data_IF_368726421088
#
_entry.id   IF_368726421088
#
_cell.length_a   1.000
_cell.length_b   1.000
_cell.length_c   1.000
_cell.angle_alpha   90.00
_cell.angle_beta   90.00
_cell.angle_gamma   90.00
#
_symmetry.space_group_name_H-M   'P 1'
#
loop_
_entity.id
_entity.type
_entity.pdbx_description
1 polymer ?
#
# COMPACT_ATOMS: atom_id res chain seq x y z
N UNK A 1 -16.21 -23.23 -22.86
CA UNK A 1 -17.18 -23.25 -21.97
C UNK A 1 -16.83 -22.95 -20.06
N UNK A 2 -17.24 -22.02 -19.88
CA UNK A 2 -16.04 -21.57 -18.91
C UNK A 2 -17.23 -22.63 -17.21
N UNK A 3 -16.76 -23.18 -16.37
CA UNK A 3 -16.71 -23.76 -15.64
C UNK A 3 -16.85 -23.08 -14.09
N UNK A 4 -17.85 -22.24 -13.52
CA UNK A 4 -18.09 -21.49 -12.48
C UNK A 4 -18.38 -22.38 -11.29
N UNK A 5 -18.40 -23.49 -11.10
CA UNK A 5 -18.86 -24.57 -10.07
C UNK A 5 -18.48 -25.67 -10.18
N UNK A 6 -18.48 -26.55 -9.71
CA UNK A 6 -17.99 -28.20 -9.03
C UNK A 6 -18.97 -28.84 -9.93
N UNK A 7 -18.82 -29.53 -11.35
CA UNK A 7 -20.53 -30.07 -11.72
C UNK A 7 -20.87 -30.94 -10.49
N UNK A 8 -20.15 -31.99 -10.25
CA UNK A 8 -20.58 -32.88 -9.01
C UNK A 8 -21.75 -32.25 -8.60
N UNK A 9 -21.61 -30.79 -7.96
CA UNK A 9 -22.14 -30.78 -6.71
C UNK A 9 -23.71 -30.44 -7.48
N UNK A 10 -23.77 -29.43 -8.67
CA UNK A 10 -25.37 -29.32 -9.55
C UNK A 10 -25.55 -30.87 -9.64
N UNK A 11 -25.31 -31.98 -10.38
CA UNK A 11 -25.43 -33.15 -10.60
C UNK A 11 -26.14 -33.86 -9.31
N UNK A 12 -25.23 -33.74 -7.67
CA UNK A 12 -25.98 -34.14 -6.36
C UNK A 12 -27.60 -33.28 -6.32
N UNK A 13 -27.35 -31.93 -6.90
CA UNK A 13 -28.82 -31.61 -6.67
C UNK A 13 -30.01 -31.76 -7.87
N UNK A 14 -29.10 -32.04 -8.76
CA UNK A 14 -30.31 -33.11 -9.87
C UNK A 14 -30.95 -34.04 -9.30
N UNK A 15 -29.70 -35.01 -9.03
CA UNK A 15 -30.25 -36.38 -8.38
C UNK A 15 -31.42 -36.75 -7.25
N UNK A 16 -31.21 -35.60 -6.40
CA UNK A 16 -31.74 -34.89 -4.94
C UNK A 16 -33.40 -34.66 -5.60
N UNK A 17 -33.55 -33.85 -6.79
CA UNK A 17 -35.02 -33.31 -7.08
C UNK A 17 -35.57 -34.40 -8.06
N UNK A 18 -35.18 -35.45 -8.71
CA UNK A 18 -35.30 -36.50 -9.25
C UNK A 18 -35.67 -38.07 -8.01
N UNK A 19 -35.01 -37.77 -7.24
CA UNK A 19 -35.63 -38.97 -6.03
C UNK A 19 -36.50 -38.22 -5.06
N UNK A 20 -36.86 -37.74 -5.42
CA UNK A 20 -38.03 -36.83 -4.75
C UNK A 20 -39.43 -36.94 -5.55
N UNK A 21 -40.24 -37.02 -4.39
CA UNK A 21 -41.96 -37.22 -5.09
C UNK A 21 -42.81 -36.01 -4.72
N UNK A 22 -42.12 -35.13 -3.82
CA UNK A 22 -42.77 -34.11 -3.76
C UNK A 22 -42.58 -32.67 -4.21
N UNK A 23 -44.20 -32.67 -5.55
CA UNK A 23 -43.12 -31.58 -6.10
C UNK A 23 -43.27 -29.80 -5.94
N UNK A 24 -43.14 -29.73 -4.26
CA UNK A 24 -42.81 -28.67 -4.09
C UNK A 24 -41.61 -28.59 -3.41
N UNK A 25 -40.68 -29.69 -3.16
CA UNK A 25 -39.67 -29.82 -2.79
C UNK A 25 -38.63 -29.74 -4.09
N UNK A 26 -39.38 -30.14 -4.73
CA UNK A 26 -38.55 -30.33 -6.31
C UNK A 26 -38.51 -28.72 -7.11
N UNK A 27 -39.75 -28.28 -6.82
CA UNK A 27 -39.32 -26.65 -7.17
C UNK A 27 -38.32 -25.56 -6.25
N UNK A 28 -38.45 -26.13 -5.21
CA UNK A 28 -37.81 -25.41 -4.04
C UNK A 28 -36.09 -25.75 -4.10
N UNK A 29 -35.51 -27.27 -4.78
CA UNK A 29 -34.58 -27.87 -5.09
C UNK A 29 -33.83 -26.68 -6.37
N UNK A 30 -34.96 -26.79 -7.75
CA UNK A 30 -34.43 -26.20 -8.84
C UNK A 30 -34.26 -24.81 -8.22
N UNK A 31 -35.20 -24.04 -7.69
CA UNK A 31 -35.18 -22.45 -7.40
C UNK A 31 -33.34 -22.25 -6.41
N UNK A 32 -33.43 -22.89 -5.65
CA UNK A 32 -32.20 -23.01 -4.92
C UNK A 32 -30.82 -23.12 -6.02
N UNK A 33 -30.91 -24.27 -6.92
CA UNK A 33 -29.59 -24.23 -7.79
C UNK A 33 -29.29 -22.66 -8.70
N UNK A 34 -30.82 -22.46 -9.62
CA UNK A 34 -30.86 -21.32 -10.18
C UNK A 34 -30.04 -20.05 -9.46
N UNK A 35 -31.04 -20.21 -8.06
CA UNK A 35 -30.24 -18.57 -7.56
C UNK A 35 -28.52 -19.34 -7.06
N UNK A 36 -28.33 -20.31 -6.76
CA UNK A 36 -26.61 -20.52 -6.76
C UNK A 36 -25.54 -20.28 -7.73
N UNK A 37 -26.40 -20.79 -8.93
CA UNK A 37 -25.53 -20.30 -10.22
C UNK A 37 -25.69 -18.82 -10.24
N UNK A 38 -26.59 -18.11 -10.03
CA UNK A 38 -26.85 -16.74 -10.08
C UNK A 38 -26.04 -16.22 -9.57
N UNK A 39 -25.76 -16.51 -7.82
CA UNK A 39 -25.12 -15.71 -7.44
C UNK A 39 -23.74 -16.25 -7.58
N UNK A 40 -23.40 -16.95 -7.87
CA UNK A 40 -22.03 -17.67 -8.35
C UNK A 40 -21.30 -16.69 -9.33
N UNK A 41 -22.22 -16.96 -10.84
CA UNK A 41 -21.92 -15.75 -11.72
C UNK A 41 -21.68 -14.48 -11.60
N UNK A 42 -22.63 -13.45 -10.46
CA UNK A 42 -22.40 -12.44 -9.85
C UNK A 42 -21.11 -12.28 -9.19
N UNK A 43 -20.80 -13.16 -8.47
CA UNK A 43 -19.68 -13.03 -7.66
C UNK A 43 -18.23 -13.47 -8.90
N UNK A 44 -18.33 -14.02 -9.14
CA UNK A 44 -17.11 -14.20 -10.53
C UNK A 44 -16.92 -13.05 -11.26
N UNK A 45 -18.04 -12.16 -11.87
CA UNK A 45 -17.78 -11.58 -12.33
C UNK A 45 -17.39 -10.09 -11.91
N UNK A 46 -18.06 -9.86 -10.49
CA UNK A 46 -17.68 -9.00 -9.68
C UNK A 46 -16.27 -9.04 -9.51
N UNK A 47 -15.43 -10.40 -9.21
CA UNK A 47 -14.02 -10.46 -9.12
C UNK A 47 -13.66 -10.13 -10.11
N UNK A 48 -13.83 -10.36 -11.71
CA UNK A 48 -13.29 -10.53 -12.76
C UNK A 48 -12.76 -8.82 -12.89
N UNK A 49 -13.92 -8.21 -12.86
CA UNK A 49 -14.26 -6.35 -12.82
C UNK A 49 -13.16 -6.10 -11.81
N UNK A 50 -13.41 -6.57 -10.22
CA UNK A 50 -12.19 -6.15 -9.91
C UNK A 50 -10.73 -6.41 -10.00
N UNK A 51 -10.18 -7.43 -10.13
CA UNK A 51 -9.02 -7.86 -10.98
C UNK A 51 -8.52 -6.95 -12.29
N UNK A 52 -9.43 -6.72 -13.17
CA UNK A 52 -9.15 -6.11 -13.81
C UNK A 52 -9.15 -4.64 -13.76
N UNK A 53 -9.83 -4.10 -12.86
CA UNK A 53 -9.27 -2.55 -12.18
C UNK A 53 -8.25 -2.31 -11.63
N UNK A 54 -7.95 -3.61 -10.75
CA UNK A 54 -6.08 -3.94 -10.12
C UNK A 54 -5.27 -3.59 -11.06
N UNK A 55 -5.58 -4.56 -12.10
CA UNK A 55 -4.41 -4.56 -13.21
C UNK A 55 -4.75 -2.94 -13.67
N UNK A 56 -5.49 -2.10 -14.02
CA UNK A 56 -5.17 -0.94 -14.84
C UNK A 56 -4.79 -0.25 -14.20
N UNK A 57 -5.33 -0.07 -12.73
CA UNK A 57 -3.89 0.79 -12.07
C UNK A 57 -2.71 0.61 -11.96
N UNK A 58 -2.20 -1.00 -11.75
CA UNK A 58 -0.95 -1.38 -11.56
C UNK A 58 -0.66 -0.54 -12.97
N UNK A 59 -1.66 -0.79 -14.26
CA UNK A 59 -1.23 -0.34 -15.46
C UNK A 59 -0.78 1.53 -15.79
N UNK A 60 -1.77 1.62 -14.92
CA UNK A 60 -1.40 3.54 -15.15
C UNK A 60 -0.48 4.02 -14.47
N UNK A 61 0.27 3.51 -13.30
CA UNK A 61 1.55 4.13 -12.20
C UNK A 61 2.45 3.44 -13.05
N UNK A 62 2.49 1.90 -13.93
CA UNK A 62 3.82 1.97 -14.58
C UNK A 62 3.89 2.47 -15.46
N UNK A 63 2.43 3.09 -16.47
CA UNK A 63 2.96 3.84 -17.85
C UNK A 63 3.38 5.24 -17.40
N UNK A 64 3.24 5.99 -16.50
CA UNK A 64 3.78 7.24 -15.60
C UNK A 64 5.34 7.14 -15.68
N UNK A 65 6.26 5.64 -15.66
CA UNK A 65 7.32 5.64 -15.77
C UNK A 65 7.78 5.55 -17.29
N UNK A 66 7.39 5.70 -18.35
CA UNK A 66 7.46 5.83 -19.81
C UNK A 66 7.47 6.77 -20.11
N UNK A 67 8.68 7.11 -20.86
CA UNK A 67 9.11 8.47 -21.77
C UNK A 67 7.71 8.87 -22.42
N UNK A 68 7.79 9.94 -22.42
CA UNK A 68 5.96 10.98 -22.84
C UNK A 68 6.45 11.20 -24.04
N UNK A 69 7.50 11.09 -24.88
CA UNK A 69 7.40 10.82 -26.40
C UNK A 69 8.06 9.52 -27.18
N UNK A 70 8.27 8.83 -26.32
CA UNK A 70 8.39 7.33 -27.05
C UNK A 70 7.89 6.50 -26.30
N UNK A 71 7.03 6.36 -25.15
CA UNK A 71 6.59 5.27 -24.10
C UNK A 71 7.73 4.34 -24.11
N UNK A 72 8.96 4.53 -24.44
CA UNK A 72 9.80 3.27 -23.84
C UNK A 72 10.30 3.58 -22.13
N UNK A 73 10.45 2.61 -21.41
CA UNK A 73 11.27 2.77 -20.24
C UNK A 73 12.87 2.92 -20.20
N UNK A 74 13.26 3.61 -19.65
CA UNK A 74 14.93 3.91 -19.42
C UNK A 74 14.68 3.79 -18.00
N UNK A 75 15.74 2.49 -17.71
CA UNK A 75 16.00 2.11 -16.74
C UNK A 75 17.48 2.07 -16.32
N UNK A 76 18.04 2.69 -15.16
CA UNK A 76 16.94 3.54 -14.14
C UNK A 76 16.60 4.38 -14.80
N UNK A 77 15.77 4.19 -13.50
CA UNK A 77 14.30 5.72 -14.56
C UNK A 77 15.02 6.93 -13.65
N UNK A 78 14.84 7.99 -14.42
CA UNK A 78 15.03 9.42 -14.47
C UNK A 78 13.71 9.56 -12.91
N UNK A 79 14.67 10.87 -12.28
CA UNK A 79 13.62 11.25 -11.26
C UNK A 79 12.75 12.07 -11.40
N UNK A 80 11.67 12.35 -12.56
CA UNK A 80 11.03 12.98 -13.09
C UNK A 80 10.18 11.36 -13.08
N UNK A 81 10.33 10.61 -13.75
CA UNK A 81 9.58 9.89 -13.97
C UNK A 81 9.24 8.79 -12.80
N UNK A 82 9.98 8.83 -11.57
CA UNK A 82 9.41 8.41 -10.72
C UNK A 82 8.76 9.12 -9.99
N UNK A 83 8.97 10.43 -9.87
CA UNK A 83 7.74 11.75 -9.82
C UNK A 83 6.62 11.27 -10.04
N UNK A 84 6.65 11.21 -11.45
CA UNK A 84 5.27 10.92 -12.48
C UNK A 84 4.54 9.80 -11.73
N UNK A 85 5.30 8.60 -11.27
CA UNK A 85 4.70 7.15 -10.87
C UNK A 85 4.25 7.87 -9.55
N UNK A 86 5.03 8.27 -8.68
CA UNK A 86 4.29 8.71 -7.41
C UNK A 86 2.95 9.71 -6.90
N UNK A 87 3.04 10.41 -8.28
CA UNK A 87 1.97 11.58 -8.48
C UNK A 87 0.44 10.12 -9.25
N UNK A 88 1.27 9.42 -9.69
CA UNK A 88 -0.20 8.45 -10.50
C UNK A 88 -0.49 7.33 -9.48
N UNK A 89 0.55 6.81 -8.61
CA UNK A 89 0.05 6.44 -7.19
C UNK A 89 -0.91 7.44 -6.19
N UNK A 90 -0.10 8.49 -6.30
CA UNK A 90 -1.39 9.55 -5.06
C UNK A 90 -2.31 9.58 -5.15
N UNK A 91 -2.85 9.49 -6.85
CA UNK A 91 -4.11 9.75 -7.21
C UNK A 91 -5.38 8.43 -7.12
N UNK A 92 -4.51 7.71 -6.78
CA UNK A 92 -5.28 6.18 -6.22
C UNK A 92 -6.20 6.24 -4.95
N UNK A 93 -7.15 6.30 -4.86
CA UNK A 93 -7.77 6.13 -3.47
C UNK A 93 -7.38 5.01 -2.45
N UNK A 94 -7.02 5.39 -1.13
CA UNK A 94 -6.26 5.00 -0.46
C UNK A 94 -7.13 3.24 -0.19
N UNK A 95 -8.60 3.25 -0.21
CA UNK A 95 -9.22 1.89 -0.34
C UNK A 95 -8.79 0.95 -1.33
N UNK A 96 -8.55 1.57 -2.55
CA UNK A 96 -7.94 0.96 -3.54
C UNK A 96 -6.23 0.75 -3.54
N UNK A 97 -5.63 1.05 -3.40
CA UNK A 97 -4.43 0.41 -2.54
C UNK A 97 -4.31 -0.95 -1.80
N UNK A 98 -5.27 -1.77 -1.75
CA UNK A 98 -5.30 -2.66 -1.06
C UNK A 98 -4.13 -3.83 -1.33
N UNK A 99 -4.67 -5.36 -0.47
CA UNK A 99 -3.81 -6.26 -0.92
C UNK A 99 -4.08 -6.44 -2.12
N UNK A 100 -5.02 -6.52 -2.79
CA UNK A 100 -5.59 -6.94 -4.31
C UNK A 100 -4.45 -6.14 -5.49
N UNK A 101 -4.19 -4.87 -5.48
CA UNK A 101 -2.85 -4.03 -5.88
C UNK A 101 -1.39 -5.03 -5.64
N UNK A 102 -1.27 -4.81 -4.66
CA UNK A 102 -0.04 -5.42 -4.25
C UNK A 102 0.28 -6.99 -4.75
N UNK A 103 -1.07 -7.90 -4.59
CA UNK A 103 -0.90 -9.51 -5.24
C UNK A 103 -0.28 -9.12 -6.43
N UNK A 104 -1.69 -7.80 -7.57
CA UNK A 104 -1.38 -8.00 -8.85
C UNK A 104 0.52 -7.28 -9.26
N UNK A 105 0.79 -6.42 -8.76
CA UNK A 105 2.28 -5.90 -8.66
C UNK A 105 3.03 -7.55 -8.69
N UNK A 106 3.04 -7.98 -7.58
CA UNK A 106 3.71 -9.03 -7.32
C UNK A 106 3.61 -10.53 -7.96
N UNK A 107 2.37 -10.49 -8.54
CA UNK A 107 2.60 -11.21 -9.58
C UNK A 107 2.76 -10.68 -11.30
N UNK A 108 2.97 -10.28 -11.44
CA UNK A 108 3.54 -8.90 -12.37
C UNK A 108 4.98 -9.02 -12.45
N UNK A 109 5.49 -8.74 -11.30
CA UNK A 109 7.29 -8.71 -10.86
C UNK A 109 7.21 -10.19 -11.01
N UNK A 110 6.88 -11.19 -10.29
CA UNK A 110 7.25 -12.56 -10.75
C UNK A 110 7.19 -13.07 -12.07
N UNK A 111 6.19 -12.80 -13.02
CA UNK A 111 6.25 -13.39 -14.27
C UNK A 111 7.14 -12.07 -15.10
N UNK A 112 7.48 -10.98 -14.75
CA UNK A 112 8.73 -10.39 -15.40
C UNK A 112 9.83 -10.58 -15.37
N UNK A 113 10.27 -11.91 -13.73
CA UNK A 113 11.21 -12.68 -13.63
C UNK A 113 11.43 -13.80 -14.19
N UNK A 114 10.31 -14.14 -14.50
CA UNK A 114 10.58 -15.09 -15.11
C UNK A 114 10.76 -15.39 -16.66
N UNK A 115 10.35 -13.87 -17.50
CA UNK A 115 10.77 -13.71 -18.94
C UNK A 115 11.57 -13.02 -18.76
N UNK A 116 12.91 -12.49 -17.92
CA UNK A 116 13.90 -12.33 -18.04
C UNK A 116 13.84 -10.76 -18.47
N UNK A 117 12.62 -10.22 -17.77
CA UNK A 117 12.62 -8.44 -18.29
C UNK A 117 13.07 -7.64 -17.01
N UNK A 118 14.52 -7.60 -16.78
CA UNK A 118 14.94 -7.69 -15.60
C UNK A 118 14.40 -6.00 -15.12
N UNK A 119 14.59 -4.91 -16.13
CA UNK A 119 13.94 -3.53 -16.25
C UNK A 119 12.63 -3.26 -15.39
N UNK A 120 11.10 -4.40 -15.97
CA UNK A 120 10.66 -4.40 -15.48
C UNK A 120 10.54 -4.56 -14.19
N UNK A 121 11.11 -6.12 -13.68
CA UNK A 121 11.40 -5.89 -12.61
C UNK A 121 11.45 -4.93 -11.41
N UNK A 122 12.76 -4.05 -11.82
CA UNK A 122 13.41 -2.97 -10.91
C UNK A 122 11.93 -1.65 -11.19
N UNK A 123 11.07 -1.70 -12.01
CA UNK A 123 9.93 -0.98 -11.96
C UNK A 123 9.18 -1.28 -11.41
N UNK A 124 8.99 -2.33 -11.24
CA UNK A 124 7.80 -3.00 -10.15
C UNK A 124 8.31 -2.50 -9.18
N UNK A 125 9.06 -3.06 -8.68
CA UNK A 125 9.78 -3.04 -7.06
C UNK A 125 10.26 -0.89 -6.97
N UNK A 126 10.03 -0.56 -7.66
CA UNK A 126 10.22 0.88 -7.71
C UNK A 126 8.59 1.28 -7.40
N UNK A 127 7.05 0.38 -7.95
CA UNK A 127 6.12 0.28 -7.44
C UNK A 127 5.77 0.34 -5.84
N UNK A 128 6.45 -0.81 -5.27
CA UNK A 128 6.53 -0.55 -4.17
C UNK A 128 7.07 -0.20 -3.33
N UNK A 129 7.94 0.53 -3.48
CA UNK A 129 9.14 0.95 -2.48
C UNK A 129 8.00 2.77 -2.90
N UNK A 130 7.12 3.08 -3.60
CA UNK A 130 6.45 4.39 -3.70
C UNK A 130 5.13 4.21 -2.87
N UNK A 131 4.51 2.87 -3.11
CA UNK A 131 3.29 2.42 -2.43
C UNK A 131 3.14 2.75 -1.09
N UNK A 132 5.10 1.71 -0.10
CA UNK A 132 5.33 2.12 1.40
C UNK A 132 5.18 3.40 1.21
N UNK A 133 6.03 4.61 0.61
CA UNK A 133 6.00 6.05 1.24
C UNK A 133 4.75 6.66 1.05
N UNK A 134 4.15 6.34 0.10
CA UNK A 134 2.31 7.03 0.31
C UNK A 134 1.39 6.57 1.04
N UNK A 135 1.80 5.23 1.24
CA UNK A 135 0.70 4.61 2.25
C UNK A 135 1.61 4.84 3.85
N UNK A 136 2.55 4.99 3.95
CA UNK A 136 2.97 5.32 5.29
C UNK A 136 2.46 7.14 5.69
N UNK A 137 2.97 7.81 4.70
CA UNK A 137 2.15 9.14 5.07
C UNK A 137 1.45 9.37 4.97
N UNK A 138 0.13 8.90 4.05
CA UNK A 138 -1.02 8.94 4.26
C UNK A 138 -1.58 8.14 5.74
N UNK A 139 -0.96 7.51 6.49
CA UNK A 139 -1.52 6.66 7.74
C UNK A 139 -0.89 7.41 8.83
N UNK A 140 0.36 8.28 8.51
CA UNK A 140 0.86 8.86 9.59
C UNK A 140 0.03 10.25 9.56
N UNK A 141 -0.61 11.19 8.52
CA UNK A 141 -1.45 11.68 9.08
C UNK A 141 -2.75 11.34 9.48
N UNK A 142 -3.31 10.73 9.17
CA UNK A 142 -4.53 9.95 9.84
C UNK A 142 -4.35 9.99 11.32
N UNK A 143 -3.13 9.58 11.49
CA UNK A 143 -2.60 9.67 13.37
C UNK A 143 -2.94 10.15 13.39
N UNK A 144 -1.62 11.35 13.16
CA UNK A 144 -1.70 13.23 13.93
C UNK A 144 -3.05 13.69 13.99
N UNK A 145 -4.16 13.29 12.84
CA UNK A 145 -5.21 13.82 13.02
C UNK A 145 -6.38 13.05 14.03
N UNK A 146 -6.17 12.08 13.99
CA UNK A 146 -7.10 11.23 14.89
C UNK A 146 -6.32 11.27 16.24
N UNK A 147 -4.76 11.96 16.71
CA UNK A 147 -4.59 12.45 17.83
C UNK A 147 -5.31 14.07 18.06
N UNK A 148 -4.97 14.78 17.40
CA UNK A 148 -5.48 15.55 17.27
C UNK A 148 -7.19 15.98 17.86
N UNK A 149 -7.71 15.07 17.24
CA UNK A 149 -9.34 14.73 17.21
C UNK A 149 -9.36 14.27 18.78
N UNK A 150 -8.83 12.90 19.38
CA UNK A 150 -8.86 12.86 20.73
C UNK A 150 -8.23 13.59 21.62
N UNK A 151 -7.30 14.59 20.97
CA UNK A 151 -6.95 15.64 22.36
C UNK A 151 -8.17 16.97 22.08
N UNK A 152 -8.82 16.92 20.82
CA UNK A 152 -9.75 18.27 20.83
C UNK A 152 -11.49 17.83 21.72
N UNK A 153 -11.20 16.39 22.45
CA UNK A 153 -12.30 15.73 22.58
C UNK A 153 -13.30 16.65 23.19
N UNK A 154 -14.47 17.33 22.66
CA UNK A 154 -16.12 17.14 23.05
C UNK A 154 -16.01 16.55 24.26
N UNK A 155 -16.40 17.30 25.77
CA UNK A 155 -15.49 17.76 27.19
C UNK A 155 -14.00 17.56 27.21
N UNK A 156 -13.54 18.12 27.38
CA UNK A 156 -13.07 19.34 27.52
C UNK A 156 -13.05 19.73 29.12
N UNK A 157 -11.67 19.99 29.57
CA UNK A 157 -11.49 20.44 30.73
C UNK A 157 -9.52 20.53 31.05
N UNK A 158 -8.72 19.75 30.75
CA UNK A 158 -7.72 19.67 31.22
C UNK A 158 -6.91 18.96 29.73
N UNK A 159 -7.17 18.90 28.43
CA UNK A 159 -6.33 18.68 27.49
C UNK A 159 -5.94 20.25 26.99
N UNK A 160 -6.44 21.12 27.34
CA UNK A 160 -5.42 22.30 26.06
C UNK A 160 -4.08 22.64 27.13
N UNK A 161 -3.52 21.92 27.93
CA UNK A 161 -2.34 22.25 28.69
C UNK A 161 -1.24 21.50 27.72
N UNK A 162 -1.94 20.10 27.41
CA UNK A 162 -0.56 18.72 26.71
C UNK A 162 -0.70 19.08 25.53
N UNK A 163 -1.67 19.71 24.83
CA UNK A 163 -1.83 19.89 23.04
C UNK A 163 -1.22 21.36 22.95
N UNK A 164 -2.00 22.63 23.68
CA UNK A 164 -1.05 24.05 23.70
C UNK A 164 0.22 23.73 23.57
N UNK A 165 1.15 22.75 24.35
CA UNK A 165 2.67 22.77 24.50
C UNK A 165 3.05 21.94 22.79
N UNK A 166 2.16 21.19 22.44
CA UNK A 166 2.55 20.96 20.77
C UNK A 166 1.98 21.44 19.73
N UNK A 167 0.95 21.99 19.51
CA UNK A 167 0.16 23.22 18.84
C UNK A 167 0.80 24.30 18.51
N UNK A 168 1.95 24.29 19.98
CA UNK A 168 2.60 26.03 19.48
C UNK A 168 4.14 25.39 18.91
N UNK A 169 4.49 24.09 18.39
CA UNK A 169 5.41 23.70 17.72
C UNK A 169 5.32 23.28 16.57
N UNK A 170 6.15 24.48 16.04
CA UNK A 170 6.81 23.52 14.71
C UNK A 170 6.98 22.35 14.54
N UNK A 171 6.66 21.49 13.52
CA UNK A 171 6.33 20.22 12.86
C UNK A 171 7.78 19.40 13.62
N UNK A 172 8.16 18.60 14.27
CA UNK A 172 9.42 18.18 15.02
C UNK A 172 10.67 18.34 13.81
N UNK A 173 11.54 18.70 13.96
CA UNK A 173 11.94 18.60 12.64
C UNK A 173 12.75 17.04 12.10
N UNK A 174 12.67 16.83 13.05
CA UNK A 174 12.90 15.08 12.89
C UNK A 174 11.62 14.15 11.98
N UNK A 175 10.14 14.39 12.46
CA UNK A 175 8.87 14.41 11.59
C UNK A 175 9.19 14.60 10.42
N UNK A 176 9.26 16.22 10.07
CA UNK A 176 9.51 16.89 8.78
C UNK A 176 10.40 16.43 8.20
N UNK A 177 11.85 15.66 8.68
CA UNK A 177 12.80 14.79 7.57
C UNK A 177 11.76 13.55 7.49
N UNK A 178 11.34 12.87 8.63
CA UNK A 178 10.73 11.81 7.37
C UNK A 178 9.65 11.51 7.21
N UNK A 179 9.05 12.95 6.50
CA UNK A 179 8.17 12.92 5.70
C UNK A 179 7.79 13.45 4.50
N UNK A 180 9.40 14.43 4.42
CA UNK A 180 10.65 14.28 3.25
C UNK A 180 10.75 13.39 3.02
N UNK A 181 11.40 12.48 3.40
CA UNK A 181 12.07 10.82 2.85
C UNK A 181 10.92 10.10 2.11
N UNK A 182 9.12 10.07 2.98
CA UNK A 182 8.64 9.26 1.95
C UNK A 182 8.25 10.00 0.66
N UNK A 183 8.68 11.38 0.35
CA UNK A 183 8.50 11.86 -0.53
C UNK A 183 9.42 11.74 -1.53
N UNK A 184 10.61 11.36 -0.87
CA UNK A 184 12.32 11.15 -1.99
C UNK A 184 12.27 9.58 -1.75
N UNK A 185 12.68 9.89 -3.65
CA UNK A 185 13.30 8.07 -3.97
C UNK A 185 14.38 7.67 -3.12
N UNK A 186 13.76 6.37 -2.68
CA UNK A 186 14.85 5.77 -1.88
C UNK A 186 16.48 5.76 -1.90
N UNK A 187 16.87 6.00 -3.30
CA UNK A 187 17.81 6.09 -3.97
C UNK A 187 18.45 7.21 -3.67
N UNK A 188 18.00 8.43 -3.18
CA UNK A 188 18.22 9.41 -3.07
C UNK A 188 18.47 9.84 -1.46
N UNK A 189 18.35 9.07 -0.66
CA UNK A 189 17.94 8.83 0.91
C UNK A 189 19.11 9.26 1.71
N UNK A 190 20.37 8.96 1.42
CA UNK A 190 21.65 8.59 1.83
C UNK A 190 21.98 9.81 1.88
N UNK A 191 21.87 10.58 0.42
CA UNK A 191 22.04 12.06 0.68
C UNK A 191 21.50 13.07 1.15
N UNK A 192 20.47 13.09 1.36
CA UNK A 192 19.22 13.63 1.96
C UNK A 192 19.44 13.86 3.80
N UNK A 193 19.67 12.17 3.83
CA UNK A 193 20.15 12.04 5.32
C UNK A 193 21.45 12.79 5.83
N UNK A 194 22.29 12.31 5.09
CA UNK A 194 23.73 13.10 5.16
C UNK A 194 23.66 14.88 5.35
N UNK A 195 23.09 15.44 4.20
CA UNK A 195 22.67 16.62 4.34
C UNK A 195 21.85 16.92 6.01
N UNK A 196 20.82 16.69 5.99
CA UNK A 196 20.29 16.96 7.56
C UNK A 196 20.80 16.75 8.50
N UNK A 197 21.99 15.35 8.66
CA UNK A 197 22.58 15.16 10.14
C UNK A 197 23.95 16.31 10.06
N UNK A 198 24.19 16.75 8.83
CA UNK A 198 25.37 17.41 8.57
C UNK A 198 25.20 18.42 9.49
N UNK A 199 23.69 19.18 9.29
CA UNK A 199 23.29 20.48 9.94
C UNK A 199 22.38 20.44 11.52
N UNK A 200 22.84 19.36 11.91
CA UNK A 200 22.01 18.80 13.21
C UNK A 200 22.61 20.00 14.05
N UNK A 201 23.69 20.79 13.90
CA UNK A 201 24.04 21.91 15.08
C UNK A 201 23.31 23.42 14.66
N UNK A 202 22.46 23.27 13.31
CA UNK A 202 21.56 24.49 12.78
C UNK A 202 19.95 24.47 13.57
N UNK A 203 19.48 25.50 13.37
CA UNK A 203 17.81 25.16 13.66
C UNK A 203 17.42 25.15 12.79
N UNK A 204 16.99 23.67 12.93
CA UNK A 204 15.95 22.29 12.37
C UNK A 204 16.47 21.32 11.71
N UNK A 205 17.91 21.67 12.38
CA UNK A 205 18.80 20.13 12.60
C UNK A 205 18.53 18.61 12.96
N UNK A 206 18.44 17.71 12.63
CA UNK A 206 17.67 16.58 13.11
C UNK A 206 19.36 15.51 13.07
N UNK A 207 19.39 14.78 14.80
CA UNK A 207 19.95 13.72 15.21
C UNK A 207 19.87 12.62 14.68
N UNK A 208 20.83 11.46 15.22
CA UNK A 208 20.79 10.00 14.35
C UNK A 208 19.65 9.59 15.49
N UNK A 209 19.79 9.71 16.28
CA UNK A 209 18.62 9.00 17.65
C UNK A 209 17.27 9.74 17.17
N UNK A 210 16.96 11.07 17.06
CA UNK A 210 15.92 11.99 16.84
C UNK A 210 14.73 11.22 15.62
N UNK A 211 15.65 10.96 14.59
CA UNK A 211 15.24 10.12 13.00
C UNK A 211 14.55 8.62 13.30
N UNK A 212 15.57 8.16 14.36
CA UNK A 212 15.52 6.99 14.43
C UNK A 212 14.23 6.16 15.33
N UNK A 213 14.07 7.42 16.27
CA UNK A 213 13.06 7.66 17.13
C UNK A 213 11.91 7.87 16.28
N UNK A 214 11.34 8.66 15.37
CA UNK A 214 10.73 8.87 14.44
C UNK A 214 10.17 8.13 13.69
N UNK A 215 11.12 7.29 12.95
CA UNK A 215 11.14 5.96 12.21
C UNK A 215 10.37 4.61 13.48
N UNK A 216 10.79 4.11 14.23
CA UNK A 216 10.25 3.06 15.33
C UNK A 216 8.91 3.58 15.77
N UNK A 217 8.74 4.87 16.54
CA UNK A 217 6.98 5.34 16.55
C UNK A 217 6.42 5.02 14.88
N UNK A 218 6.42 5.60 14.05
CA UNK A 218 6.14 4.84 12.60
C UNK A 218 5.93 3.67 12.50
N UNK A 219 6.73 2.65 12.46
CA UNK A 219 6.57 1.20 13.15
C UNK A 219 5.38 0.84 14.03
N UNK A 220 5.69 1.39 15.16
CA UNK A 220 4.91 0.93 15.60
C UNK A 220 3.38 1.52 16.05
N UNK A 221 3.05 2.80 15.28
CA UNK A 221 1.57 3.90 15.25
C UNK A 221 0.83 2.58 13.73
N UNK A 222 1.92 2.52 13.04
CA UNK A 222 1.60 2.35 11.12
C UNK A 222 1.37 1.01 11.10
N UNK A 223 2.93 0.41 11.02
CA UNK A 223 2.61 -1.57 10.34
C UNK A 223 2.34 -1.76 11.47
N UNK A 224 2.45 -1.94 12.56
CA UNK A 224 1.77 -2.70 14.00
C UNK A 224 0.91 -2.82 13.85
N UNK A 225 -0.37 -1.63 13.18
CA UNK A 225 -1.45 -2.12 13.33
C UNK A 225 -2.21 -3.07 12.17
N UNK A 226 -1.25 -2.93 11.35
CA UNK A 226 -1.81 -3.29 9.81
C UNK A 226 -1.98 -4.56 10.50
N UNK A 227 -2.74 -5.56 9.43
CA UNK A 227 -3.49 -7.26 9.28
C UNK A 227 -1.41 -7.90 9.70
N UNK A 228 -1.79 -8.88 10.37
CA UNK A 228 -0.27 -9.80 10.14
C UNK A 228 -0.17 -10.69 9.53
N UNK A 229 0.90 -10.21 8.68
CA UNK A 229 1.23 -10.69 7.65
C UNK A 229 1.15 -10.82 5.91
N UNK A 230 -0.02 -9.81 6.47
CA UNK A 230 -0.44 -8.93 5.21
C UNK A 230 0.78 -8.81 4.03
N UNK A 231 0.31 -8.57 2.53
CA UNK A 231 1.71 -7.90 1.94
C UNK A 231 1.76 -6.85 2.19
N UNK A 232 0.77 -5.84 2.81
CA UNK A 232 0.91 -4.54 3.20
C UNK A 232 1.73 -4.09 3.88
N UNK A 233 1.77 -4.90 5.23
CA UNK A 233 1.96 -4.85 6.12
C UNK A 233 4.12 -4.78 6.36
N UNK A 234 4.40 -5.96 4.81
CA UNK A 234 5.19 -6.98 4.77
C UNK A 234 6.70 -5.81 4.11
N UNK A 235 5.88 -5.12 2.92
CA UNK A 235 5.91 -4.01 1.96
C UNK A 235 6.76 -2.84 2.85
N UNK A 236 5.71 -2.23 3.69
CA UNK A 236 6.23 -1.13 4.79
C UNK A 236 7.29 -1.34 5.72
N UNK A 237 6.73 -2.36 6.46
CA UNK A 237 8.35 -2.96 7.24
C UNK A 237 9.39 -2.86 6.60
N UNK A 238 9.68 -3.36 5.16
CA UNK A 238 10.99 -3.76 4.83
C UNK A 238 11.35 -2.64 4.40
N UNK A 239 10.43 -1.57 3.59
CA UNK A 239 10.49 0.50 3.69
C UNK A 239 11.51 1.05 4.74
N UNK A 240 10.67 0.93 5.81
CA UNK A 240 11.08 1.28 7.21
C UNK A 240 12.48 0.51 7.82
N UNK A 241 12.10 -0.67 7.54
CA UNK A 241 13.30 -1.15 7.94
C UNK A 241 14.88 -1.26 7.27
N UNK A 242 14.67 -1.10 5.97
CA UNK A 242 16.32 -0.59 5.02
C UNK A 242 16.57 0.81 5.55
N UNK A 243 14.88 1.91 5.66
CA UNK A 243 15.83 3.42 6.37
C UNK A 243 16.60 3.44 7.55
N UNK A 244 15.92 2.61 7.84
CA UNK A 244 16.66 2.64 10.01
C UNK A 244 18.35 1.88 9.45
N UNK A 245 18.49 0.87 8.54
CA UNK A 245 19.69 0.55 8.01
C UNK A 245 20.36 1.59 7.43
N UNK A 246 19.87 2.20 6.85
CA UNK A 246 20.92 3.21 6.10
C UNK A 246 20.98 3.91 7.56
N UNK A 247 20.06 4.66 8.24
CA UNK A 247 20.39 5.51 9.59
C UNK A 247 21.67 5.02 10.06
N UNK A 248 21.60 3.68 10.59
CA UNK A 248 22.32 3.18 11.53
C UNK A 248 24.47 3.26 10.62
N UNK A 249 24.14 2.92 9.33
CA UNK A 249 24.98 3.05 8.31
C UNK A 249 25.91 4.41 8.48
N UNK A 250 24.94 5.57 8.43
CA UNK A 250 25.26 6.70 8.14
C UNK A 250 26.05 7.13 9.40
N UNK A 251 25.65 6.47 10.87
CA UNK A 251 26.36 6.69 12.32
C UNK A 251 27.84 5.79 12.69
N UNK A 252 27.63 4.60 12.46
CA UNK A 252 28.66 4.13 11.93
C UNK A 252 29.67 4.70 11.52
N UNK A 253 29.90 5.68 10.16
CA UNK A 253 30.76 6.43 9.00
C UNK A 253 31.30 7.49 9.22
N UNK A 254 30.89 8.15 10.91
CA UNK A 254 30.96 9.76 11.32
C UNK A 254 31.95 8.93 12.44
#
# INVERSE_FOLDING_TARGET
IRVVSPPRFFLRIAERADMTDDALEKAKLASLSENLVTTLEAVVSTTEDRLDERAEMVESVVKAAAEPDSGEFLVPLSAERVAAMREALADIESPDLDEGFLSTVDAWMNKSHQDGMDGMVAILQKVLQLYAGVEIKRARARLQASVGAAVSGQSQGQADEVVAEQEKGETPPAAALLERLMDTDPDSWDAELRRSLAAEQEEGGVSSQAIMGEVQRTIEGVVLGLENGSMAQRVQAEYLRELVTRIEALEQAV
#
